data_IF_370600389042
#
_entry.id   IF_370600389042
#
_cell.length_a   1.000
_cell.length_b   1.000
_cell.length_c   1.000
_cell.angle_alpha   90.00
_cell.angle_beta   90.00
_cell.angle_gamma   90.00
#
_symmetry.space_group_name_H-M   'P 1'
#
loop_
_entity.id
_entity.type
_entity.pdbx_description
1 polymer ?
#
# COMPACT_ATOMS: atom_id res chain seq x y z
N UNK A 1 22.63 -19.90 12.15
CA UNK A 1 22.99 -18.22 12.32
C UNK A 1 22.77 -17.68 13.58
N UNK A 2 22.78 -16.66 14.14
CA UNK A 2 22.25 -16.68 15.36
C UNK A 2 21.36 -14.69 14.69
N UNK A 3 20.16 -15.32 14.97
CA UNK A 3 18.94 -14.38 14.66
C UNK A 3 19.91 -13.15 15.14
N UNK A 4 19.98 -12.16 14.45
CA UNK A 4 20.54 -10.70 15.28
C UNK A 4 18.72 -10.57 16.09
N UNK A 5 18.82 -9.63 17.50
CA UNK A 5 17.96 -9.03 17.31
C UNK A 5 17.87 -7.73 17.26
N UNK A 6 16.48 -7.24 16.63
CA UNK A 6 15.78 -6.55 16.15
C UNK A 6 14.94 -5.65 16.84
N UNK A 7 15.90 -4.41 17.62
CA UNK A 7 15.67 -3.11 18.29
C UNK A 7 14.97 -2.33 17.27
N UNK A 8 13.50 -2.15 17.69
CA UNK A 8 12.72 -1.15 16.72
C UNK A 8 12.25 0.06 17.31
N UNK A 9 12.69 1.41 16.17
CA UNK A 9 12.09 2.47 16.60
C UNK A 9 11.32 3.01 15.66
N UNK A 10 9.75 2.80 16.47
CA UNK A 10 8.56 3.09 15.68
C UNK A 10 8.16 4.88 15.44
N UNK A 11 7.84 4.94 14.03
CA UNK A 11 7.64 6.67 13.72
C UNK A 11 5.94 6.00 13.34
N UNK A 12 5.51 7.23 14.28
CA UNK A 12 3.74 6.98 14.05
C UNK A 12 2.98 5.85 15.19
N UNK A 13 1.92 6.39 15.57
CA UNK A 13 1.02 5.15 16.43
C UNK A 13 -0.06 5.66 16.05
N UNK A 14 -0.58 5.53 14.91
CA UNK A 14 -2.08 5.56 14.59
C UNK A 14 -2.76 3.43 14.43
N UNK A 15 -3.36 4.14 13.54
CA UNK A 15 -4.23 2.68 13.21
C UNK A 15 -3.38 1.73 13.22
N UNK A 16 -2.10 1.78 12.07
CA UNK A 16 -1.18 0.82 11.70
C UNK A 16 -0.31 0.74 13.04
N UNK A 17 0.34 1.71 13.48
CA UNK A 17 1.18 1.88 14.68
C UNK A 17 1.08 0.69 16.04
N UNK A 18 -0.35 0.97 16.36
CA UNK A 18 -0.95 0.42 17.50
C UNK A 18 -0.95 -1.01 16.81
N UNK A 19 -1.53 -1.66 15.78
CA UNK A 19 -1.60 -2.57 15.02
C UNK A 19 -0.22 -3.73 15.09
N UNK A 20 0.48 -3.03 14.92
CA UNK A 20 1.97 -3.66 15.08
C UNK A 20 2.40 -3.99 16.41
N UNK A 21 2.19 -3.22 17.50
CA UNK A 21 2.42 -3.19 18.81
C UNK A 21 2.01 -4.43 19.00
N UNK A 22 0.06 -4.34 18.92
CA UNK A 22 -0.46 -5.60 19.20
C UNK A 22 0.03 -7.02 18.53
N UNK A 23 0.43 -7.23 17.38
CA UNK A 23 0.74 -8.60 16.80
C UNK A 23 1.99 -8.42 17.05
N UNK A 24 3.38 -7.68 17.41
CA UNK A 24 4.41 -8.12 18.41
C UNK A 24 4.20 -8.72 19.43
N UNK A 25 3.67 -8.10 20.66
CA UNK A 25 2.70 -8.51 21.51
C UNK A 25 2.81 -9.84 21.41
N UNK A 26 1.76 -10.50 20.48
CA UNK A 26 1.13 -11.65 20.37
C UNK A 26 1.99 -12.95 19.52
N UNK A 27 2.84 -12.24 19.38
CA UNK A 27 4.35 -13.22 18.82
C UNK A 27 5.19 -12.50 19.64
N UNK A 28 5.84 -13.53 20.72
CA UNK A 28 6.52 -13.46 21.40
C UNK A 28 8.19 -14.53 21.19
N UNK A 29 7.52 -15.14 20.19
CA UNK A 29 9.13 -16.08 19.56
C UNK A 29 9.62 -15.06 18.23
N UNK A 30 9.70 -14.09 18.03
CA UNK A 30 9.97 -12.83 17.11
C UNK A 30 11.52 -12.62 17.92
N UNK A 31 12.78 -12.46 17.80
CA UNK A 31 13.27 -11.63 18.02
C UNK A 31 13.12 -10.31 17.84
N UNK A 32 12.46 -9.59 17.86
CA UNK A 32 11.97 -8.58 17.46
C UNK A 32 11.47 -7.33 18.54
N UNK A 33 11.50 -5.90 19.07
CA UNK A 33 10.95 -5.48 20.20
C UNK A 33 10.80 -3.98 20.01
N UNK A 34 9.67 -3.67 20.12
CA UNK A 34 9.98 -1.83 19.91
C UNK A 34 10.25 -1.39 21.30
N UNK A 35 11.60 -0.64 20.77
CA UNK A 35 12.22 0.11 22.01
C UNK A 35 11.93 1.74 22.18
N UNK A 36 11.02 2.42 21.64
CA UNK A 36 11.17 3.74 21.41
C UNK A 36 9.40 4.11 20.09
N UNK A 37 9.09 4.96 20.45
CA UNK A 37 7.94 4.85 19.66
C UNK A 37 7.55 6.86 19.47
N UNK A 38 8.11 7.47 18.41
CA UNK A 38 8.34 8.78 18.09
C UNK A 38 6.51 9.41 17.55
N UNK A 39 6.54 10.20 18.30
CA UNK A 39 5.02 10.86 17.86
C UNK A 39 4.40 11.93 18.21
N UNK A 40 3.97 12.80 17.22
CA UNK A 40 3.73 14.66 17.09
C UNK A 40 2.95 15.12 18.48
N UNK A 41 1.77 14.08 18.55
CA UNK A 41 0.94 15.30 19.78
C UNK A 41 1.16 14.24 20.95
N UNK A 42 1.50 15.38 21.88
CA UNK A 42 1.98 15.14 23.48
C UNK A 42 0.85 14.69 23.95
N UNK A 43 -0.37 15.10 23.68
CA UNK A 43 -1.86 15.15 24.75
C UNK A 43 -2.49 14.51 23.84
N UNK A 44 -2.20 13.55 23.10
CA UNK A 44 -3.25 12.31 22.38
C UNK A 44 -3.00 10.79 23.29
N UNK A 45 -4.38 10.42 23.97
CA UNK A 45 -4.35 9.40 24.76
C UNK A 45 -4.29 8.51 23.60
N UNK A 46 -3.33 7.29 24.69
CA UNK A 46 -2.71 5.92 23.75
C UNK A 46 -3.35 5.19 24.40
N UNK A 47 -3.69 3.63 24.06
CA UNK A 47 -4.12 2.41 24.94
C UNK A 47 -2.86 1.95 25.37
N UNK A 48 -1.27 1.98 25.35
CA UNK A 48 -0.93 1.85 26.02
C UNK A 48 0.41 3.01 26.87
N UNK A 49 1.37 2.50 27.85
CA UNK A 49 2.01 3.17 28.63
C UNK A 49 3.06 4.26 28.12
N UNK A 50 2.67 5.26 28.86
CA UNK A 50 3.18 6.66 28.15
C UNK A 50 4.75 6.75 28.50
N UNK A 51 5.45 5.95 28.80
CA UNK A 51 6.86 5.87 28.83
C UNK A 51 7.43 5.34 27.55
N UNK A 52 6.52 4.45 26.57
CA UNK A 52 7.02 4.02 25.51
C UNK A 52 7.18 5.50 24.39
N UNK A 53 6.51 6.48 24.41
CA UNK A 53 6.31 7.38 23.80
C UNK A 53 8.04 8.83 23.69
N UNK A 54 7.66 8.79 22.68
CA UNK A 54 9.27 10.08 22.47
C UNK A 54 8.59 11.35 21.65
N UNK A 55 8.83 12.26 21.62
CA UNK A 55 8.53 13.72 20.44
C UNK A 55 9.89 13.92 19.88
N UNK A 56 10.55 13.21 20.34
CA UNK A 56 11.88 14.03 19.18
C UNK A 56 12.16 12.95 18.57
N UNK A 57 12.61 13.02 17.03
CA UNK A 57 12.84 11.84 16.08
C UNK A 57 14.41 11.33 16.49
N UNK A 58 15.55 12.54 17.03
CA UNK A 58 16.45 11.96 17.74
C UNK A 58 17.27 10.75 19.01
N UNK A 59 15.57 11.15 19.39
CA UNK A 59 15.28 9.53 20.68
C UNK A 59 15.38 8.26 19.58
N UNK A 60 15.41 8.90 18.61
CA UNK A 60 15.26 7.05 17.51
C UNK A 60 16.26 7.67 16.76
N UNK A 61 16.28 8.16 16.15
CA UNK A 61 17.98 8.14 14.74
C UNK A 61 18.84 8.14 15.54
N UNK A 62 18.77 8.76 16.69
CA UNK A 62 20.47 8.66 17.69
C UNK A 62 20.33 7.79 18.25
N UNK A 63 20.32 6.65 18.52
CA UNK A 63 19.91 5.58 19.44
C UNK A 63 20.57 4.49 18.94
N UNK A 64 22.00 3.98 19.02
CA UNK A 64 22.53 3.15 18.30
C UNK A 64 22.29 1.80 19.23
N UNK A 65 21.54 1.27 19.83
CA UNK A 65 20.55 0.15 20.43
C UNK A 65 19.82 0.00 19.27
N UNK A 66 18.96 1.17 18.38
CA UNK A 66 18.04 0.77 17.37
C UNK A 66 18.71 0.81 16.12
N UNK A 67 18.53 -0.79 15.96
CA UNK A 67 19.29 -0.98 14.13
C UNK A 67 17.81 -1.27 13.36
N UNK A 68 16.50 -0.56 13.49
CA UNK A 68 15.32 -0.86 12.29
C UNK A 68 14.97 0.23 12.87
N UNK A 69 14.34 0.88 11.47
CA UNK A 69 13.26 1.85 11.89
C UNK A 69 11.79 1.32 10.99
N UNK A 70 10.39 1.95 12.19
CA UNK A 70 9.52 1.33 11.23
C UNK A 70 9.30 2.91 11.22
N UNK A 71 8.41 2.90 9.91
CA UNK A 71 7.86 4.21 9.28
C UNK A 71 6.50 4.25 9.06
N UNK A 72 5.73 4.50 9.79
CA UNK A 72 4.19 4.74 9.74
C UNK A 72 3.40 5.76 9.37
N UNK A 73 4.20 6.90 9.40
CA UNK A 73 3.17 8.36 9.15
C UNK A 73 2.61 8.64 7.92
N UNK A 74 1.90 9.19 8.13
CA UNK A 74 0.78 9.65 7.07
C UNK A 74 1.33 10.68 6.14
N UNK A 75 2.28 11.37 6.44
CA UNK A 75 3.26 13.05 6.05
C UNK A 75 4.09 12.43 5.21
N UNK A 76 4.12 12.75 4.16
CA UNK A 76 5.39 11.80 2.81
C UNK A 76 6.56 12.64 3.28
N UNK A 77 6.23 13.97 3.21
CA UNK A 77 7.82 14.54 3.49
C UNK A 77 8.28 14.76 4.29
N UNK A 78 7.53 14.55 5.89
CA UNK A 78 8.50 14.02 6.78
C UNK A 78 9.01 12.67 7.28
N UNK A 79 8.19 11.54 6.58
CA UNK A 79 8.25 10.02 6.19
C UNK A 79 10.19 10.50 5.20
N UNK A 80 9.79 10.96 4.33
CA UNK A 80 10.91 10.86 3.62
C UNK A 80 12.47 11.13 4.48
N UNK A 81 12.28 12.72 4.96
CA UNK A 81 13.14 13.00 5.71
C UNK A 81 14.16 11.55 6.86
N UNK A 82 12.78 11.02 7.70
CA UNK A 82 13.04 10.17 8.63
C UNK A 82 13.65 8.85 7.96
N UNK A 83 13.58 8.47 7.07
CA UNK A 83 13.92 7.47 6.10
C UNK A 83 15.15 7.54 5.56
N UNK A 84 15.28 9.17 4.73
CA UNK A 84 16.74 9.03 4.17
C UNK A 84 17.84 9.15 5.80
N UNK A 85 17.35 9.64 6.92
CA UNK A 85 18.22 10.09 7.97
C UNK A 85 18.74 8.46 8.55
N UNK A 86 17.14 7.50 8.77
CA UNK A 86 17.97 6.57 8.88
C UNK A 86 18.89 5.65 8.51
N UNK A 87 18.45 5.80 7.09
CA UNK A 87 19.51 4.69 5.71
C UNK A 87 20.51 5.55 6.09
N UNK A 88 21.17 6.61 6.25
CA UNK A 88 22.66 7.65 6.31
C UNK A 88 23.10 6.81 7.73
N UNK A 89 22.45 6.82 8.76
CA UNK A 89 23.05 6.05 10.18
C UNK A 89 23.15 4.70 9.67
N UNK A 90 22.62 3.99 8.86
CA UNK A 90 23.11 2.57 8.76
C UNK A 90 21.61 1.78 9.54
N UNK A 91 21.17 2.41 9.72
CA UNK A 91 20.04 1.69 10.28
C UNK A 91 19.10 0.88 9.10
N UNK A 92 18.44 0.01 9.02
CA UNK A 92 17.29 -0.80 8.38
C UNK A 92 15.87 -0.13 8.60
N UNK A 93 15.53 0.06 7.51
CA UNK A 93 14.08 0.98 7.34
C UNK A 93 13.21 -0.40 6.54
N UNK A 94 11.93 -0.21 7.33
CA UNK A 94 10.17 -0.87 6.91
C UNK A 94 9.75 0.78 6.97
N UNK A 95 9.29 0.74 5.77
CA UNK A 95 8.10 1.63 5.62
C UNK A 95 6.42 1.21 5.09
N UNK A 96 5.28 1.96 5.00
CA UNK A 96 3.82 1.75 4.60
C UNK A 96 3.66 2.91 4.11
N UNK A 97 4.21 4.32 3.97
CA UNK A 97 4.22 5.50 2.90
C UNK A 97 4.56 5.23 2.05
N UNK A 98 3.22 5.13 0.93
CA UNK A 98 3.03 4.71 -0.34
C UNK A 98 3.47 5.66 -1.37
N UNK A 99 2.76 7.22 -0.75
CA UNK A 99 3.16 8.08 -1.82
C UNK A 99 4.68 8.65 -1.46
N UNK A 100 5.23 9.22 -0.73
CA UNK A 100 6.65 8.91 0.03
C UNK A 100 7.45 8.30 -1.22
N UNK A 101 7.35 6.52 -1.21
CA UNK A 101 7.90 6.04 -1.67
C UNK A 101 7.97 6.12 -3.42
N UNK A 102 6.66 6.33 -3.76
CA UNK A 102 6.56 6.73 -4.97
C UNK A 102 6.98 7.93 -5.65
N UNK A 103 7.03 8.63 -5.17
CA UNK A 103 7.62 9.73 -5.33
C UNK A 103 8.96 10.26 -4.84
N UNK A 104 9.80 9.47 -4.61
CA UNK A 104 11.02 9.79 -4.29
C UNK A 104 11.85 7.98 -4.51
N UNK A 105 11.21 7.32 -5.25
CA UNK A 105 11.28 5.52 -5.29
C UNK A 105 12.90 5.82 -5.84
N UNK A 106 13.45 6.61 -6.88
CA UNK A 106 14.90 6.75 -7.35
C UNK A 106 15.58 7.12 -6.49
N UNK A 107 15.46 7.84 -5.57
CA UNK A 107 16.52 8.20 -4.57
C UNK A 107 16.40 7.35 -3.68
N UNK A 108 15.02 7.18 -2.78
CA UNK A 108 15.72 5.70 -1.93
C UNK A 108 16.13 4.77 -2.47
N UNK A 109 16.06 3.94 -3.42
CA UNK A 109 17.26 2.81 -4.67
C UNK A 109 18.63 3.16 -4.26
N UNK A 110 18.87 4.67 -4.62
CA UNK A 110 20.05 4.89 -4.56
C UNK A 110 20.76 5.26 -3.10
N UNK A 111 19.82 5.79 -2.38
CA UNK A 111 20.06 5.74 -0.51
C UNK A 111 20.48 4.43 -0.54
N UNK A 112 19.65 3.19 -0.78
CA UNK A 112 19.85 2.24 -0.44
C UNK A 112 21.05 1.42 -0.64
N UNK A 113 21.33 1.34 -1.41
CA UNK A 113 22.93 1.00 -2.36
C UNK A 113 24.14 1.78 -1.59
N UNK A 114 24.04 3.25 -1.79
CA UNK A 114 25.02 3.74 -1.23
C UNK A 114 25.25 3.05 0.28
N UNK A 115 24.27 3.10 1.24
CA UNK A 115 24.38 2.95 2.37
C UNK A 115 24.76 1.75 2.95
N UNK A 116 24.24 0.49 1.93
CA UNK A 116 23.53 -1.29 2.07
C UNK A 116 23.53 -1.64 3.17
N UNK A 117 21.93 -0.49 3.18
CA UNK A 117 21.25 -0.64 4.43
C UNK A 117 19.70 -1.56 3.66
N UNK A 118 19.08 -2.08 4.50
CA UNK A 118 17.65 -3.00 3.91
C UNK A 118 16.66 -1.82 3.85
N UNK A 119 15.85 -1.36 2.85
CA UNK A 119 14.78 -0.71 2.87
C UNK A 119 13.55 -1.46 2.13
N UNK A 120 12.58 -1.71 3.12
CA UNK A 120 11.38 -2.82 2.67
C UNK A 120 10.16 -2.51 2.40
N UNK A 121 9.15 -2.40 1.95
CA UNK A 121 7.73 -1.98 1.98
C UNK A 121 6.56 -2.26 1.40
N UNK A 122 6.70 -3.95 1.54
CA UNK A 122 5.43 -4.78 1.34
C UNK A 122 4.32 -3.93 1.70
N UNK A 123 4.10 -2.95 2.60
CA UNK A 123 2.98 -3.12 3.33
C UNK A 123 2.17 -1.72 2.72
N UNK A 124 3.35 -0.83 1.57
CA UNK A 124 2.88 0.25 0.69
C UNK A 124 2.26 -0.14 -0.21
N UNK A 125 1.76 -1.68 -0.61
CA UNK A 125 1.28 -1.82 -1.94
C UNK A 125 -0.23 -2.14 -1.40
N UNK A 126 -0.58 -3.37 -0.94
CA UNK A 126 -1.74 -4.28 -1.35
C UNK A 126 -2.25 -5.00 0.54
N UNK A 127 -1.36 -4.58 1.49
CA UNK A 127 -1.13 -5.00 2.96
C UNK A 127 -1.07 -6.54 2.92
N UNK A 128 -2.61 -6.86 3.06
CA UNK A 128 -2.18 -8.54 3.46
C UNK A 128 -2.01 -9.89 1.92
N UNK A 129 -1.62 -8.44 1.06
CA UNK A 129 -1.31 -9.68 0.25
C UNK A 129 -0.04 -9.32 -0.24
N UNK A 130 1.03 -10.49 -0.72
CA UNK A 130 2.55 -10.49 -0.29
C UNK A 130 2.76 -10.22 -1.96
N UNK A 131 2.24 -8.70 -2.85
CA UNK A 131 2.17 -9.17 -3.96
C UNK A 131 3.74 -8.41 -4.54
N UNK A 132 4.88 -7.54 -3.17
CA UNK A 132 6.15 -7.48 -3.94
C UNK A 132 6.86 -8.33 -4.23
N UNK A 133 7.21 -9.33 -3.26
CA UNK A 133 7.64 -10.46 -2.90
C UNK A 133 7.69 -11.79 -3.93
N UNK A 134 6.06 -11.66 -3.96
CA UNK A 134 5.50 -12.45 -5.17
C UNK A 134 6.27 -11.85 -6.60
N UNK A 135 6.26 -10.61 -6.62
CA UNK A 135 6.99 -10.06 -8.08
C UNK A 135 8.54 -10.27 -8.00
N UNK A 136 9.07 -9.93 -7.35
CA UNK A 136 10.76 -10.47 -6.86
C UNK A 136 10.78 -12.02 -6.78
N UNK A 137 10.49 -13.18 -6.40
CA UNK A 137 10.87 -13.93 -6.07
C UNK A 137 10.60 -15.01 -7.28
N UNK A 138 9.27 -14.89 -7.17
CA UNK A 138 8.59 -15.74 -8.30
C UNK A 138 8.51 -15.56 -9.98
N UNK A 139 8.41 -13.72 -10.06
CA UNK A 139 8.34 -13.22 -11.30
C UNK A 139 10.17 -12.77 -12.05
N UNK A 140 10.60 -13.06 -11.03
CA UNK A 140 12.02 -12.39 -10.81
C UNK A 140 12.32 -12.92 -12.79
N UNK A 141 12.01 -13.05 -13.88
CA UNK A 141 12.43 -13.06 -15.25
C UNK A 141 11.01 -12.69 -15.84
N UNK A 142 11.74 -12.47 -17.04
CA UNK A 142 10.88 -11.55 -18.47
C UNK A 142 9.51 -12.37 -18.98
N UNK A 143 8.67 -13.29 -18.26
CA UNK A 143 8.06 -14.03 -18.56
C UNK A 143 6.22 -13.19 -18.50
N UNK A 144 6.50 -12.08 -17.10
CA UNK A 144 5.83 -11.38 -16.73
C UNK A 144 5.06 -10.71 -17.64
N UNK A 145 3.90 -10.68 -18.24
CA UNK A 145 3.62 -10.17 -19.38
C UNK A 145 2.42 -8.93 -18.72
N UNK A 146 1.36 -9.26 -18.10
CA UNK A 146 0.38 -7.93 -17.01
C UNK A 146 0.41 -8.39 -15.32
N UNK A 147 0.10 -6.95 -14.84
CA UNK A 147 -0.73 -6.78 -14.13
C UNK A 147 -1.64 -6.08 -13.71
N UNK A 148 -2.75 -6.56 -13.27
CA UNK A 148 -4.12 -5.54 -12.98
C UNK A 148 -4.45 -5.70 -11.38
N UNK A 149 -5.04 -4.58 -11.07
CA UNK A 149 -5.35 -4.92 -9.23
C UNK A 149 -6.38 -3.83 -9.32
N UNK A 150 -7.54 -4.22 -8.38
CA UNK A 150 -8.25 -3.54 -7.18
C UNK A 150 -7.05 -3.54 -6.35
N UNK A 151 -7.06 -1.87 -6.17
CA UNK A 151 -5.50 -1.62 -5.15
C UNK A 151 -6.03 -0.91 -4.11
N UNK A 152 -7.14 -0.21 -3.73
CA UNK A 152 -7.77 0.47 -2.98
C UNK A 152 -9.38 0.24 -2.74
N UNK A 153 -9.33 0.07 -1.84
CA UNK A 153 -10.76 -0.60 -0.73
C UNK A 153 -11.69 0.49 -0.42
N UNK A 154 -11.50 1.22 -0.42
CA UNK A 154 -12.26 2.50 -0.52
C UNK A 154 -13.58 2.87 -1.74
N UNK A 155 -12.55 3.11 -2.34
CA UNK A 155 -13.29 3.32 -4.46
C UNK A 155 -13.73 2.27 -4.63
N UNK A 156 -13.37 0.51 -4.02
CA UNK A 156 -13.82 -0.84 -4.39
C UNK A 156 -15.04 -0.76 -3.58
N UNK A 157 -15.03 -0.37 -2.13
CA UNK A 157 -16.35 -0.45 -1.43
C UNK A 157 -17.61 0.38 -2.05
N UNK A 158 -17.26 1.73 -2.15
CA UNK A 158 -18.40 2.88 -2.89
C UNK A 158 -18.98 2.17 -4.58
N UNK A 159 -17.97 1.75 -5.21
CA UNK A 159 -18.52 0.84 -6.51
C UNK A 159 -19.52 -0.24 -6.02
N UNK A 160 -19.12 -1.03 -5.35
CA UNK A 160 -19.49 -2.43 -4.55
C UNK A 160 -21.11 -1.93 -4.16
N UNK A 161 -21.25 -0.86 -3.32
CA UNK A 161 -22.25 -0.26 -3.20
C UNK A 161 -23.64 0.33 -4.10
N UNK A 162 -23.04 0.54 -5.07
CA UNK A 162 -23.61 1.14 -6.44
C UNK A 162 -23.82 0.38 -6.97
N UNK A 163 -23.41 -1.17 -7.14
CA UNK A 163 -23.74 -2.54 -7.83
C UNK A 163 -24.54 -3.01 -7.22
N UNK A 164 -24.44 -3.13 -5.47
CA UNK A 164 -24.78 -4.37 -5.18
C UNK A 164 -26.12 -3.89 -4.48
N UNK A 165 -26.41 -2.03 -3.74
CA UNK A 165 -27.61 -1.95 -2.95
C UNK A 165 -28.12 -1.08 -4.19
N UNK A 166 -28.04 -0.67 -5.10
CA UNK A 166 -28.58 0.52 -6.43
C UNK A 166 -28.24 1.84 -5.74
N UNK A 167 -27.32 2.23 -4.84
CA UNK A 167 -26.95 3.46 -4.44
C UNK A 167 -26.34 3.98 -5.90
N UNK A 168 -26.44 5.23 -5.42
CA UNK A 168 -25.86 6.68 -6.26
C UNK A 168 -24.88 6.35 -5.70
N UNK A 169 -23.66 7.25 -6.62
CA UNK A 169 -22.50 7.68 -6.56
C UNK A 169 -22.22 8.22 -4.40
N UNK A 170 -23.12 9.75 -4.88
CA UNK A 170 -22.91 10.58 -3.31
C UNK A 170 -23.19 9.46 -2.37
N UNK A 171 -24.03 8.58 -2.91
CA UNK A 171 -24.83 8.23 -1.65
C UNK A 171 -23.74 7.02 -0.72
N UNK A 172 -23.13 6.10 -2.07
CA UNK A 172 -22.29 5.14 -1.49
C UNK A 172 -20.94 6.01 -0.85
N UNK A 173 -20.86 7.06 -1.23
CA UNK A 173 -19.66 7.92 -0.60
C UNK A 173 -19.87 7.99 0.98
N UNK A 174 -21.23 8.58 1.21
CA UNK A 174 -21.22 8.90 2.30
C UNK A 174 -21.98 7.62 3.14
N UNK A 175 -21.86 6.71 3.03
CA UNK A 175 -21.93 5.19 3.60
C UNK A 175 -20.47 5.00 3.85
N UNK A 176 -19.67 4.39 2.98
CA UNK A 176 -18.08 4.46 3.07
C UNK A 176 -17.54 5.83 4.44
N UNK A 177 -18.31 7.00 4.14
CA UNK A 177 -17.19 8.04 5.68
C UNK A 177 -18.03 7.61 6.51
N UNK A 178 -18.87 7.27 6.75
CA UNK A 178 -20.24 7.19 8.13
C UNK A 178 -19.26 5.84 8.75
N UNK A 179 -18.77 5.00 7.68
CA UNK A 179 -18.32 3.78 8.52
C UNK A 179 -16.29 3.57 8.18
N UNK A 180 -16.20 5.01 7.88
CA UNK A 180 -14.72 4.99 8.15
C UNK A 180 -13.95 4.27 7.35
N UNK A 181 -14.76 3.72 6.17
CA UNK A 181 -13.60 3.39 4.70
C UNK A 181 -12.87 4.66 4.00
N UNK A 182 -13.92 5.82 3.74
CA UNK A 182 -13.43 7.10 3.04
C UNK A 182 -13.15 8.41 3.99
N UNK A 183 -12.36 9.11 4.03
CA UNK A 183 -11.97 10.50 4.80
C UNK A 183 -13.21 11.70 4.63
N UNK A 184 -13.12 12.41 5.15
CA UNK A 184 -14.27 13.81 4.78
C UNK A 184 -13.59 14.39 3.43
N UNK A 185 -12.25 13.98 2.86
CA UNK A 185 -11.58 14.70 1.92
C UNK A 185 -11.46 13.37 0.84
N UNK A 186 -12.30 12.61 0.33
CA UNK A 186 -11.71 11.59 -0.16
C UNK A 186 -11.22 11.74 -1.47
N UNK A 187 -10.31 12.42 -2.01
CA UNK A 187 -9.85 12.85 -3.48
C UNK A 187 -8.85 11.51 -3.52
N UNK A 188 -7.73 11.21 -2.75
CA UNK A 188 -6.78 10.54 -2.95
C UNK A 188 -7.27 9.09 -3.29
N UNK A 189 -8.01 8.97 -3.02
CA UNK A 189 -9.00 7.30 -3.18
C UNK A 189 -9.71 7.85 -4.31
N UNK A 190 -10.89 8.71 -4.20
CA UNK A 190 -11.88 8.73 -5.60
C UNK A 190 -11.01 9.27 -6.67
N UNK A 191 -10.24 9.97 -6.91
CA UNK A 191 -9.33 10.55 -8.02
C UNK A 191 -8.39 9.62 -8.34
N UNK A 192 -8.24 8.68 -7.69
CA UNK A 192 -7.90 7.49 -8.08
C UNK A 192 -6.12 7.28 -7.70
N UNK A 193 -5.39 8.48 -6.97
CA UNK A 193 -4.44 8.63 -6.41
C UNK A 193 -3.53 7.83 -5.76
N UNK A 194 -4.16 7.00 -5.00
CA UNK A 194 -4.28 6.20 -3.79
C UNK A 194 -3.36 4.83 -4.91
N UNK A 195 -3.73 4.72 -5.69
CA UNK A 195 -3.86 3.58 -6.72
C UNK A 195 -2.52 3.89 -7.76
N UNK A 196 -2.74 5.08 -7.86
CA UNK A 196 -1.57 5.25 -8.71
C UNK A 196 -0.24 5.26 -8.29
N UNK A 197 -0.30 5.37 -6.82
CA UNK A 197 1.46 5.27 -6.39
C UNK A 197 1.38 4.35 -6.17
N UNK A 198 0.58 3.18 -5.57
CA UNK A 198 0.93 1.56 -5.36
C UNK A 198 1.15 0.84 -7.00
N UNK A 199 0.47 1.71 -8.26
CA UNK A 199 0.72 1.42 -9.18
C UNK A 199 2.74 1.00 -9.76
N UNK A 200 2.95 2.29 -9.13
CA UNK A 200 4.30 3.21 -9.43
C UNK A 200 5.25 2.50 -8.72
N UNK A 201 5.11 1.65 -7.37
CA UNK A 201 6.04 0.73 -6.80
C UNK A 201 5.72 -0.48 -7.95
N UNK A 202 4.28 -0.99 -7.71
CA UNK A 202 4.23 -2.52 -8.37
C UNK A 202 5.13 -2.35 -9.73
N UNK A 203 5.28 -1.38 -10.47
CA UNK A 203 5.82 -1.13 -11.81
C UNK A 203 7.31 -1.13 -11.79
N UNK A 204 8.13 -1.23 -10.86
CA UNK A 204 9.70 -1.03 -10.33
C UNK A 204 9.73 -2.69 -9.80
N UNK A 205 8.82 -3.47 -9.58
CA UNK A 205 9.26 -4.75 -9.47
C UNK A 205 8.64 -5.68 -10.57
N UNK A 206 7.62 -5.27 -11.19
CA UNK A 206 7.13 -6.54 -11.96
C UNK A 206 7.65 -5.74 -13.24
N UNK A 207 8.44 -4.98 -13.96
CA UNK A 207 9.19 -4.66 -15.23
C UNK A 207 9.84 -4.05 -15.17
N UNK A 208 11.23 -3.71 -13.94
CA UNK A 208 12.06 -3.09 -13.15
C UNK A 208 12.13 -1.57 -13.75
N UNK A 209 10.56 -0.96 -13.82
CA UNK A 209 10.43 0.76 -14.64
C UNK A 209 10.36 1.14 -12.96
N UNK A 210 11.18 2.56 -12.63
CA UNK A 210 11.26 3.37 -12.16
C UNK A 210 11.03 4.50 -12.61
N UNK A 211 9.58 5.13 -12.60
CA UNK A 211 8.71 6.02 -12.95
C UNK A 211 8.44 7.45 -12.12
N UNK A 212 8.14 8.28 -12.15
CA UNK A 212 7.57 9.76 -11.69
C UNK A 212 6.14 9.60 -11.36
N UNK A 213 5.25 9.60 -10.04
CA UNK A 213 3.70 9.54 -10.53
C UNK A 213 3.44 10.31 -11.62
N UNK A 214 3.54 11.25 -12.24
CA UNK A 214 3.17 12.12 -12.95
C UNK A 214 3.52 11.59 -14.63
N UNK A 215 3.55 10.27 -14.64
CA UNK A 215 3.74 9.86 -15.94
C UNK A 215 3.05 8.97 -15.71
N UNK A 216 2.25 8.55 -14.91
CA UNK A 216 1.27 7.63 -15.00
C UNK A 216 -0.05 8.41 -14.98
N UNK A 217 -0.74 8.28 -15.96
CA UNK A 217 -2.42 8.76 -16.06
C UNK A 217 -3.05 7.61 -14.75
N UNK A 218 -3.92 8.80 -14.59
CA UNK A 218 -5.19 7.99 -13.45
C UNK A 218 -6.13 8.82 -13.99
N UNK A 219 -7.51 8.41 -13.88
CA UNK A 219 -9.03 8.80 -13.76
C UNK A 219 -9.51 8.03 -12.66
N UNK A 220 -10.57 8.86 -11.85
CA UNK A 220 -10.87 8.27 -10.68
C UNK A 220 -12.37 7.54 -10.80
N UNK A 221 -13.05 7.71 -10.04
CA UNK A 221 -14.19 7.47 -10.16
C UNK A 221 -15.54 8.53 -9.57
N UNK A 222 -15.02 9.68 -9.41
CA UNK A 222 -15.66 10.93 -8.68
C UNK A 222 -16.21 11.59 -10.10
N UNK A 223 -15.99 11.19 -11.50
CA UNK A 223 -17.10 11.57 -12.49
C UNK A 223 -17.69 10.45 -12.96
N UNK A 224 -17.98 9.57 -12.38
CA UNK A 224 -18.78 8.46 -12.76
C UNK A 224 -20.31 8.82 -12.41
N UNK A 225 -21.08 8.77 -13.83
CA UNK A 225 -22.61 9.22 -13.58
C UNK A 225 -23.35 7.96 -13.86
N UNK A 226 -25.08 8.63 -13.77
CA UNK A 226 -25.62 7.97 -13.51
C UNK A 226 -25.89 6.67 -15.02
N UNK A 227 -25.16 7.08 -15.69
CA UNK A 227 -25.48 6.45 -17.30
C UNK A 227 -24.51 5.36 -17.35
N UNK A 228 -23.59 5.50 -16.56
CA UNK A 228 -22.25 4.12 -16.73
C UNK A 228 -22.80 3.42 -15.80
N UNK A 229 -23.18 3.88 -14.70
CA UNK A 229 -23.83 3.11 -13.70
C UNK A 229 -25.30 2.13 -14.07
N UNK A 230 -25.68 2.47 -14.64
CA UNK A 230 -26.91 1.95 -15.52
C UNK A 230 -26.51 1.15 -16.29
N UNK A 231 -25.73 1.69 -17.44
CA UNK A 231 -25.09 0.20 -18.47
C UNK A 231 -24.50 -0.90 -17.45
N UNK A 232 -23.36 -0.03 -17.00
CA UNK A 232 -23.37 -1.62 -16.01
C UNK A 232 -23.83 -2.32 -15.91
N UNK A 233 -25.19 -2.30 -14.92
CA UNK A 233 -25.97 -3.03 -14.86
C UNK A 233 -26.86 -3.73 -15.66
N UNK A 234 -27.59 -3.44 -16.72
CA UNK A 234 -27.82 -3.38 -17.59
C UNK A 234 -27.40 -4.46 -18.40
N UNK A 235 -26.07 -4.70 -18.32
CA UNK A 235 -25.10 -5.84 -19.08
C UNK A 235 -24.45 -6.63 -17.83
N UNK A 236 -25.22 -6.43 -16.88
CA UNK A 236 -24.14 -7.25 -15.61
C UNK A 236 -23.12 -7.32 -15.40
N UNK A 237 -22.41 -6.15 -15.40
CA UNK A 237 -21.16 -5.80 -15.46
C UNK A 237 -20.78 -5.16 -14.01
N UNK A 238 -19.86 -5.17 -13.40
CA UNK A 238 -19.17 -4.29 -12.28
C UNK A 238 -18.71 -3.23 -12.72
N UNK A 239 -18.69 -1.64 -12.41
CA UNK A 239 -16.90 -0.68 -12.62
C UNK A 239 -16.47 -1.13 -11.31
N UNK A 240 -14.88 -1.11 -11.56
CA UNK A 240 -14.05 -1.22 -10.63
C UNK A 240 -12.77 -0.14 -10.67
N UNK A 241 -12.14 0.50 -10.09
CA UNK A 241 -10.85 1.07 -10.02
C UNK A 241 -9.97 0.09 -10.57
N UNK A 242 -9.64 0.21 -11.49
CA UNK A 242 -8.06 -0.99 -11.92
C UNK A 242 -6.92 -0.39 -12.03
N UNK A 243 -5.79 -0.75 -11.33
CA UNK A 243 -4.68 -0.18 -12.01
C UNK A 243 -4.07 -1.60 -12.85
N UNK A 244 -3.27 -0.85 -14.10
CA UNK A 244 -3.00 -1.75 -14.89
C UNK A 244 -1.80 -1.21 -15.15
N UNK A 245 -0.85 -2.70 -15.56
CA UNK A 245 0.09 -2.02 -16.39
C UNK A 245 0.74 -3.60 -17.44
N UNK A 246 0.61 -3.65 -18.56
CA UNK A 246 1.33 -4.40 -19.47
C UNK A 246 2.69 -4.44 -20.51
N UNK A 247 2.64 -5.55 -20.73
CA UNK A 247 4.15 -5.72 -21.91
C UNK A 247 3.29 -5.24 -23.17
N UNK A 248 3.83 -4.23 -23.92
CA UNK A 248 3.09 -3.99 -25.26
C UNK A 248 3.60 -4.77 -26.50
N UNK A 249 3.27 -4.82 -28.04
CA UNK A 249 4.17 -5.87 -29.02
C UNK A 249 5.50 -4.91 -29.41
N UNK A 250 5.63 -4.06 -28.97
CA UNK A 250 6.54 -3.38 -29.33
C UNK A 250 7.97 -3.23 -27.65
N UNK A 251 7.62 -4.30 -26.49
CA UNK A 251 8.45 -4.45 -25.93
C UNK A 251 8.31 -3.08 -25.00
N UNK A 252 7.29 -2.45 -25.12
CA UNK A 252 7.40 -1.16 -24.10
C UNK A 252 6.07 -1.68 -23.06
N UNK A 253 5.88 -0.66 -22.17
CA UNK A 253 5.30 -1.28 -20.70
C UNK A 253 3.81 -0.20 -20.56
N UNK A 254 2.70 -0.29 -20.77
CA UNK A 254 1.68 1.17 -20.57
C UNK A 254 1.45 0.30 -19.54
N UNK A 255 1.14 1.61 -18.67
CA UNK A 255 0.84 1.75 -17.09
C UNK A 255 -0.69 2.66 -17.15
N UNK A 256 -1.85 2.83 -16.06
CA UNK A 256 -2.73 3.77 -16.13
C UNK A 256 -3.63 3.31 -14.76
N UNK A 257 -4.32 3.89 -14.24
CA UNK A 257 -5.28 3.92 -13.27
C UNK A 257 -6.46 3.95 -13.50
N UNK A 258 -8.15 3.45 -14.14
CA UNK A 258 -8.77 3.68 -14.68
C UNK A 258 -9.90 2.59 -13.96
N UNK A 259 -11.43 3.60 -14.18
CA UNK A 259 -12.52 2.72 -14.01
C UNK A 259 -12.62 2.33 -14.99
N UNK A 260 -12.99 0.19 -14.85
CA UNK A 260 -13.36 -0.59 -15.95
C UNK A 260 -14.48 -1.05 -15.52
N UNK A 261 -15.59 -1.62 -16.78
CA UNK A 261 -15.93 -2.50 -16.40
C UNK A 261 -15.52 -3.75 -16.88
N UNK A 262 -16.07 -4.60 -15.89
CA UNK A 262 -15.39 -6.31 -15.44
C UNK A 262 -16.46 -7.03 -15.72
N UNK A 263 -16.79 -7.90 -16.10
CA UNK A 263 -17.63 -8.88 -16.99
C UNK A 263 -17.35 -10.16 -15.68
N UNK A 264 -18.51 -11.21 -15.42
CA UNK A 264 -18.02 -12.44 -14.65
C UNK A 264 -17.00 -13.29 -14.88
N UNK A 265 -16.45 -13.42 -16.19
CA UNK A 265 -14.91 -14.16 -16.28
C UNK A 265 -13.55 -13.41 -15.93
N UNK A 266 -13.78 -12.31 -15.53
CA UNK A 266 -12.60 -11.71 -14.79
C UNK A 266 -12.40 -12.48 -13.23
N UNK A 267 -11.73 -12.52 -12.69
CA UNK A 267 -11.42 -12.70 -11.23
C UNK A 267 -11.51 -11.36 -10.94
N UNK A 268 -11.11 -10.45 -10.98
CA UNK A 268 -11.77 -9.15 -10.43
C UNK A 268 -13.20 -8.53 -10.30
N UNK A 269 -14.24 -9.70 -10.63
CA UNK A 269 -15.62 -9.45 -10.78
C UNK A 269 -16.24 -9.70 -9.40
N UNK A 270 -15.44 -10.56 -8.82
CA UNK A 270 -15.60 -11.20 -7.66
C UNK A 270 -15.11 -10.74 -6.52
N UNK A 271 -14.14 -9.59 -6.35
CA UNK A 271 -13.43 -8.48 -5.69
C UNK A 271 -14.32 -7.66 -5.05
N UNK A 272 -14.96 -7.73 -3.88
CA UNK A 272 -16.14 -6.55 -3.39
C UNK A 272 -16.02 -6.03 -2.26
N UNK A 273 -16.98 -4.86 -1.58
CA UNK A 273 -16.70 -4.20 -0.83
C UNK A 273 -15.24 -3.56 -0.62
N UNK A 274 -14.44 -3.38 0.81
CA UNK A 274 -12.99 -3.59 1.04
C UNK A 274 -11.84 -4.33 0.71
N UNK A 275 -12.23 -5.11 0.14
CA UNK A 275 -10.83 -6.29 -0.45
C UNK A 275 -10.35 -6.06 -1.29
N UNK A 276 -9.07 -6.22 -1.75
CA UNK A 276 -7.90 -6.02 -3.19
C UNK A 276 -7.93 -7.29 -3.92
N UNK A 277 -7.57 -7.02 -4.56
CA UNK A 277 -7.48 -8.00 -5.90
C UNK A 277 -6.60 -7.98 -6.82
N UNK A 278 -5.65 -8.72 -6.96
CA UNK A 278 -4.48 -8.74 -8.21
C UNK A 278 -4.48 -9.71 -8.81
N UNK A 279 -4.06 -9.71 -10.29
CA UNK A 279 -3.84 -10.74 -11.35
C UNK A 279 -2.29 -10.52 -11.93
N UNK A 280 -1.92 -11.15 -11.73
CA UNK A 280 -0.92 -11.69 -12.64
C UNK A 280 -1.18 -12.33 -14.07
N UNK A 281 -0.05 -12.08 -14.84
CA UNK A 281 -0.40 -12.90 -16.21
C UNK A 281 1.15 -13.48 -16.84
N UNK A 282 1.38 -14.45 -17.20
CA UNK A 282 2.85 -14.51 -17.42
C UNK A 282 2.45 -15.43 -18.67
N UNK A 283 3.99 -15.27 -19.68
CA UNK A 283 3.66 -16.18 -20.88
C UNK A 283 3.79 -17.94 -21.05
N UNK A 284 4.28 -18.39 -19.88
CA UNK A 284 3.55 -19.89 -20.00
C UNK A 284 2.84 -20.57 -18.83
N UNK A 285 2.74 -19.96 -17.59
CA UNK A 285 1.75 -19.93 -16.30
C UNK A 285 0.47 -19.46 -16.05
N UNK A 286 0.10 -18.80 -17.02
CA UNK A 286 -1.36 -18.19 -17.32
C UNK A 286 -1.62 -17.34 -16.64
N UNK A 287 -3.00 -16.95 -15.79
CA UNK A 287 -2.74 -16.09 -14.67
C UNK A 287 -2.86 -16.34 -13.19
N UNK A 288 -2.57 -15.83 -12.20
CA UNK A 288 -2.66 -16.16 -11.26
C UNK A 288 -3.58 -14.80 -10.22
N UNK A 289 -3.74 -15.04 -9.39
CA UNK A 289 -4.98 -13.95 -8.39
C UNK A 289 -4.96 -14.46 -7.34
N UNK A 290 -4.29 -13.00 -7.04
CA UNK A 290 -4.07 -12.68 -5.06
C UNK A 290 -5.26 -12.04 -4.46
N UNK A 291 -6.17 -12.28 -3.75
CA UNK A 291 -7.00 -11.71 -2.96
C UNK A 291 -7.09 -11.52 -1.47
N UNK A 292 -6.84 -10.47 -0.69
CA UNK A 292 -7.01 -10.05 0.91
C UNK A 292 -7.56 -8.43 0.67
N UNK A 293 -7.35 -8.61 2.02
CA UNK A 293 -7.41 -6.98 2.87
C UNK A 293 -6.20 -6.30 2.57
N UNK A 294 -6.75 -5.00 1.66
CA UNK A 294 -5.69 -3.61 1.00
C UNK A 294 -5.40 -3.00 2.05
N UNK A 295 -6.20 -2.70 3.18
CA UNK A 295 -6.13 -2.03 3.97
C UNK A 295 -6.62 -2.27 5.41
N UNK A 296 -5.90 -1.81 6.51
CA UNK A 296 -6.54 -1.83 8.29
C UNK A 296 -5.23 -1.85 8.84
N UNK A 297 -5.80 -2.02 10.26
CA UNK A 297 -4.65 -1.82 11.45
C UNK A 297 -4.13 -3.25 11.35
N UNK A 298 -4.08 -4.69 11.62
CA UNK A 298 -3.45 -5.40 11.36
C UNK A 298 -3.11 -6.38 10.14
N UNK A 299 -4.20 -6.55 8.92
CA UNK A 299 -3.42 -6.52 7.77
C UNK A 299 -1.92 -6.01 7.23
N UNK A 300 -2.03 -4.53 7.74
CA UNK A 300 -0.85 -3.82 7.58
C UNK A 300 0.27 -3.53 7.95
N UNK A 301 -0.37 -3.95 9.79
CA UNK A 301 0.76 -4.58 10.22
C UNK A 301 1.60 -6.01 10.42
N UNK A 302 0.92 -6.41 9.88
CA UNK A 302 1.27 -7.85 9.98
C UNK A 302 2.32 -8.25 8.47
N UNK A 303 1.99 -7.10 6.80
CA UNK A 303 2.90 -6.61 6.39
C UNK A 303 4.56 -6.12 6.64
N UNK A 304 4.18 -5.64 7.27
CA UNK A 304 5.03 -4.87 8.20
C UNK A 304 6.04 -5.83 9.33
N UNK A 305 5.23 -6.38 9.70
CA UNK A 305 5.92 -7.71 10.32
C UNK A 305 6.82 -8.77 9.47
N UNK A 306 6.51 -8.40 8.28
CA UNK A 306 6.42 -9.69 7.25
C UNK A 306 8.03 -9.15 6.45
N UNK A 307 7.92 -7.63 6.31
CA UNK A 307 9.38 -7.10 6.27
C UNK A 307 9.71 -7.15 7.05
#
# INVERSE_FOLDING_TARGET
MSSKQLNIGLFGFGCVGFGLYEVLSRTPTLKASIKRICVKDKNKSRPIDSSHFVYDREAILGDEDINLVVELIDDADAAFEIVTEAMRRGKAVVSANKKMIAEHFAELLVLQRKYKVPFLYEAASCASIPIIRNLEEYYDNDLLERIEGIVNGSTNFILTKTFSENLSYPEALRQAQQLGYAESNPILDTGGFDAKYKLVILLAHAFGLVVPPEEIVNIGIDRLGALEIRYAREKELKIKLVATAYKTDEDKVAAFVMPKFVNHQSKLYTVDDVFNGVITKTCFADQQFFAGRGAGAHPTASAVLSD
#
